data_IF_623976366844
#
_entry.id   IF_623976366844
#
_cell.length_a   1.000
_cell.length_b   1.000
_cell.length_c   1.000
_cell.angle_alpha   90.00
_cell.angle_beta   90.00
_cell.angle_gamma   90.00
#
_symmetry.space_group_name_H-M   'P 1'
#
loop_
_entity.id
_entity.type
_entity.pdbx_description
1 polymer ?
#
# COMPACT_ATOMS: atom_id res chain seq x y z
N UNK A 1 41.58 35.35 1.37
CA UNK A 1 39.47 35.01 1.64
C UNK A 1 38.96 33.29 0.79
N UNK A 2 38.81 32.80 2.08
CA UNK A 2 38.33 31.65 1.79
C UNK A 2 36.47 31.44 0.98
N UNK A 3 37.02 30.63 0.08
CA UNK A 3 35.72 30.48 -0.76
C UNK A 3 35.05 29.81 0.29
N UNK A 4 33.42 30.12 0.31
CA UNK A 4 32.22 29.27 1.53
C UNK A 4 31.74 28.53 0.35
N UNK A 5 32.22 27.34 0.45
CA UNK A 5 31.25 26.29 -0.39
C UNK A 5 30.08 25.83 0.27
N UNK A 6 29.13 27.07 -0.13
CA UNK A 6 27.86 26.77 0.52
C UNK A 6 27.36 25.66 -0.43
N UNK A 7 27.08 24.01 0.51
CA UNK A 7 26.71 23.25 0.18
C UNK A 7 25.10 23.15 -0.23
N UNK A 8 24.87 23.34 -0.86
CA UNK A 8 23.50 23.02 -1.16
C UNK A 8 23.28 21.66 -0.80
N UNK A 9 22.57 21.29 0.21
CA UNK A 9 21.61 20.25 0.78
C UNK A 9 20.45 20.28 -0.35
N UNK A 10 20.88 19.96 -1.11
CA UNK A 10 18.94 19.33 -1.83
C UNK A 10 18.35 18.18 -0.81
N UNK A 11 17.43 18.90 0.44
CA UNK A 11 16.68 17.91 0.45
C UNK A 11 15.70 16.83 -0.37
N UNK A 12 16.19 15.93 -0.13
CA UNK A 12 15.87 14.56 -1.20
C UNK A 12 14.37 14.90 -0.29
N UNK A 13 13.40 14.88 -1.69
CA UNK A 13 12.41 14.83 -1.83
C UNK A 13 11.34 13.82 -1.39
N UNK A 14 10.82 14.21 0.01
CA UNK A 14 9.75 12.66 0.66
C UNK A 14 8.67 12.10 -0.82
N UNK A 15 8.89 11.42 -0.46
CA UNK A 15 8.09 10.54 -1.18
C UNK A 15 6.84 10.34 -0.32
N UNK A 16 5.79 10.17 -1.60
CA UNK A 16 4.21 9.63 -1.02
C UNK A 16 3.58 8.92 -1.90
N UNK A 17 3.06 7.71 -1.11
CA UNK A 17 2.67 6.74 -1.68
C UNK A 17 1.15 6.21 -1.28
N UNK A 18 0.83 6.09 -2.18
CA UNK A 18 -1.11 5.54 -1.75
C UNK A 18 -1.07 4.62 -1.78
N UNK A 19 -1.94 4.22 -0.77
CA UNK A 19 -1.78 2.72 -0.21
C UNK A 19 -3.73 1.94 -0.57
N UNK A 20 -4.03 1.00 -1.63
CA UNK A 20 -5.38 0.70 -1.19
C UNK A 20 -4.97 -1.55 -0.98
N UNK A 21 -6.12 -1.88 -0.65
CA UNK A 21 -6.44 -3.45 -0.41
C UNK A 21 -7.58 -3.53 -0.94
N UNK A 22 -8.00 -5.09 -1.01
CA UNK A 22 -9.50 -5.66 -0.80
C UNK A 22 -10.76 -4.54 -1.55
N UNK A 23 -10.47 -4.16 -2.57
CA UNK A 23 -11.48 -3.46 -3.27
C UNK A 23 -12.07 -4.51 -4.29
N UNK A 24 -12.12 -5.51 -4.25
CA UNK A 24 -13.57 -6.27 -4.74
C UNK A 24 -14.30 -5.58 -6.06
N UNK A 25 -14.11 -4.99 -6.49
CA UNK A 25 -14.54 -4.76 -7.75
C UNK A 25 -14.19 -5.42 -9.08
N UNK A 26 -15.61 -5.90 -9.63
CA UNK A 26 -15.60 -6.42 -11.12
C UNK A 26 -15.49 -5.41 -12.46
N UNK A 27 -15.13 -4.76 -12.12
CA UNK A 27 -15.14 -3.59 -13.12
C UNK A 27 -14.42 -2.01 -12.50
N UNK A 28 -15.13 -1.30 -13.31
CA UNK A 28 -14.93 0.51 -13.33
C UNK A 28 -15.72 0.83 -11.79
N UNK A 29 -15.15 1.68 -11.43
CA UNK A 29 -16.48 2.45 -9.99
C UNK A 29 -16.03 3.57 -10.06
N UNK A 30 -16.69 4.97 -10.13
CA UNK A 30 -16.44 6.43 -10.58
C UNK A 30 -16.52 6.78 -9.21
N UNK A 31 -17.24 6.02 -8.46
CA UNK A 31 -17.43 6.85 -6.55
C UNK A 31 -16.21 6.77 -6.53
N UNK A 32 -15.18 5.81 -6.53
CA UNK A 32 -13.95 5.04 -5.87
C UNK A 32 -13.28 5.90 -6.40
N UNK A 33 -13.20 6.51 -7.77
CA UNK A 33 -12.09 7.13 -8.42
C UNK A 33 -12.23 8.09 -7.83
N UNK A 34 -13.56 8.90 -8.06
CA UNK A 34 -13.37 10.31 -7.43
C UNK A 34 -12.77 10.14 -5.74
N UNK A 35 -12.79 9.69 -5.09
CA UNK A 35 -12.05 9.53 -3.74
C UNK A 35 -10.50 9.03 -4.24
N UNK A 36 -10.27 7.97 -5.10
CA UNK A 36 -9.05 8.14 -5.10
C UNK A 36 -8.36 9.23 -6.07
N UNK A 37 -8.69 10.01 -6.65
CA UNK A 37 -8.17 11.39 -7.44
C UNK A 37 -8.59 12.47 -6.09
N UNK A 38 -9.44 12.55 -5.17
CA UNK A 38 -9.05 13.90 -4.41
C UNK A 38 -8.34 12.72 -3.33
N UNK A 39 -8.20 12.11 -2.71
CA UNK A 39 -6.87 12.24 -1.87
C UNK A 39 -5.31 11.43 -2.20
N UNK A 40 -5.33 11.11 -3.26
CA UNK A 40 -4.35 10.45 -4.32
C UNK A 40 -3.56 11.39 -5.23
N UNK A 41 -3.98 12.73 -5.06
CA UNK A 41 -3.59 13.95 -6.67
C UNK A 41 -2.22 14.07 -6.43
N UNK A 42 -1.11 13.91 -5.66
CA UNK A 42 0.11 13.98 -5.00
C UNK A 42 0.93 12.97 -4.61
N UNK A 43 0.44 11.70 -4.40
CA UNK A 43 1.51 10.41 -4.48
C UNK A 43 1.83 10.37 -5.99
N UNK A 44 3.18 9.84 -5.58
CA UNK A 44 4.36 9.51 -6.51
C UNK A 44 3.81 8.22 -7.04
N UNK A 45 3.24 7.19 -6.21
CA UNK A 45 3.09 6.00 -7.04
C UNK A 45 1.88 5.34 -6.15
N UNK A 46 1.37 4.26 -6.51
CA UNK A 46 0.27 3.59 -5.43
C UNK A 46 0.70 2.22 -5.27
N UNK A 47 0.67 1.70 -4.37
CA UNK A 47 0.03 0.03 -4.02
C UNK A 47 -0.53 -0.35 -3.49
N UNK A 48 -1.06 -1.52 -4.45
CA UNK A 48 -2.24 -2.26 -4.06
C UNK A 48 -1.86 -4.05 -3.50
N UNK A 49 -2.42 -3.69 -2.02
CA UNK A 49 -2.01 -4.84 -1.63
C UNK A 49 -2.81 -6.60 -1.98
N UNK A 50 -3.11 -6.45 -2.63
CA UNK A 50 -4.38 -7.72 -3.77
C UNK A 50 -5.37 -7.63 -2.98
N UNK A 51 -6.29 -8.59 -3.73
CA UNK A 51 -7.76 -8.45 -3.62
C UNK A 51 -8.53 -7.25 -4.78
N UNK A 52 -7.99 -7.07 -5.85
CA UNK A 52 -8.25 -6.33 -6.81
C UNK A 52 -9.38 -7.41 -7.99
N UNK A 53 -9.75 -8.31 -8.12
CA UNK A 53 -10.58 -9.32 -8.73
C UNK A 53 -10.48 -9.21 -10.02
N UNK A 54 -10.30 -8.10 -10.71
CA UNK A 54 -10.77 -7.41 -11.73
C UNK A 54 -9.57 -6.71 -12.07
N UNK A 55 -8.51 -6.90 -13.59
CA UNK A 55 -7.65 -5.88 -13.94
C UNK A 55 -8.29 -4.82 -14.35
N UNK A 56 -9.54 -4.51 -14.69
CA UNK A 56 -9.83 -3.05 -14.88
C UNK A 56 -10.16 -2.39 -14.10
N UNK A 57 -10.20 -2.55 -12.73
CA UNK A 57 -9.97 -2.10 -11.32
C UNK A 57 -8.79 -0.56 -11.38
N UNK A 58 -7.41 -1.58 -12.43
CA UNK A 58 -6.28 -0.35 -12.49
C UNK A 58 -6.50 0.67 -13.37
N UNK A 59 -7.78 1.04 -14.06
CA UNK A 59 -8.31 2.25 -14.76
C UNK A 59 -8.92 3.17 -13.99
N UNK A 60 -9.11 3.06 -12.43
CA UNK A 60 -9.91 3.97 -11.44
C UNK A 60 -8.29 5.05 -10.88
N UNK A 61 -7.20 4.48 -11.10
CA UNK A 61 -5.67 5.19 -11.19
C UNK A 61 -4.74 6.27 -12.11
N UNK A 62 -6.03 6.73 -13.15
CA UNK A 62 -5.61 7.66 -13.85
C UNK A 62 -3.48 7.45 -14.45
N UNK A 63 -3.48 6.24 -14.38
CA UNK A 63 -2.38 5.88 -14.88
C UNK A 63 -0.98 6.12 -14.22
N UNK A 64 -1.38 7.15 -13.07
CA UNK A 64 -0.35 6.63 -12.28
C UNK A 64 0.51 5.22 -12.06
N UNK A 65 1.77 4.99 -11.64
CA UNK A 65 2.47 3.92 -11.77
C UNK A 65 1.86 3.07 -9.82
N UNK A 66 1.62 1.82 -10.24
CA UNK A 66 0.81 0.90 -9.20
C UNK A 66 1.98 -0.56 -9.49
N UNK A 67 2.24 -0.42 -8.06
CA UNK A 67 3.04 -2.09 -7.81
C UNK A 67 1.63 -2.48 -6.99
N UNK A 68 1.07 -3.69 -6.99
CA UNK A 68 0.41 -4.43 -7.03
C UNK A 68 0.91 -6.36 -6.89
N UNK A 69 0.17 -6.87 -5.80
CA UNK A 69 -0.14 -8.61 -5.29
C UNK A 69 -1.15 -9.16 -5.73
N UNK A 70 -1.37 -10.65 -5.96
CA UNK A 70 -2.52 -10.45 -5.68
C UNK A 70 -2.38 -11.49 -4.51
N UNK A 71 -4.46 -11.49 -4.20
CA UNK A 71 -4.77 -12.07 -3.39
C UNK A 71 -5.57 -13.06 -3.46
N UNK A 72 -6.21 -14.01 -2.69
CA UNK A 72 -7.19 -15.40 -2.76
C UNK A 72 -8.22 -14.87 -3.51
N UNK A 73 -9.06 -14.03 -3.97
CA UNK A 73 -9.85 -13.43 -4.40
C UNK A 73 -9.77 -13.13 -6.03
N UNK A 74 -8.49 -12.71 -6.30
CA UNK A 74 -8.32 -12.65 -7.63
C UNK A 74 -8.41 -13.61 -8.78
N UNK A 75 -9.20 -13.01 -9.62
CA UNK A 75 -9.36 -13.76 -11.23
C UNK A 75 -7.53 -14.23 -11.63
N UNK A 76 -7.53 -15.13 -12.49
CA UNK A 76 -6.29 -15.75 -13.03
C UNK A 76 -5.38 -14.69 -13.55
N UNK A 77 -6.41 -13.97 -14.28
CA UNK A 77 -5.28 -12.63 -15.40
C UNK A 77 -4.76 -11.83 -13.95
N UNK A 78 -5.43 -11.24 -12.93
CA UNK A 78 -4.89 -10.63 -12.12
C UNK A 78 -3.63 -11.57 -11.26
N UNK A 79 -3.57 -12.71 -11.12
CA UNK A 79 -2.76 -13.88 -10.55
C UNK A 79 -1.93 -13.65 -11.61
N UNK A 80 -1.74 -13.79 -13.30
CA UNK A 80 -0.86 -14.18 -13.76
C UNK A 80 0.02 -12.88 -13.95
N UNK A 81 -0.91 -11.84 -13.66
CA UNK A 81 -0.21 -10.29 -14.01
C UNK A 81 0.80 -9.95 -12.48
N UNK A 82 0.17 -9.73 -11.53
CA UNK A 82 0.59 -9.90 -10.41
C UNK A 82 1.30 -11.11 -9.43
N UNK A 83 2.46 -10.64 -8.69
CA UNK A 83 3.17 -11.75 -7.78
C UNK A 83 2.39 -11.86 -6.24
N UNK A 84 2.11 -12.95 -5.63
CA UNK A 84 1.82 -12.93 -4.67
C UNK A 84 2.59 -12.12 -3.63
N UNK A 85 3.63 -11.47 -3.35
CA UNK A 85 4.37 -10.77 -2.79
C UNK A 85 5.49 -10.17 -3.72
N UNK A 86 6.12 -8.62 -3.15
CA UNK A 86 6.63 -7.84 -3.59
C UNK A 86 8.00 -7.21 -2.66
N UNK A 87 9.25 -7.69 -2.95
CA UNK A 87 9.99 -6.60 -2.26
C UNK A 87 11.19 -5.89 -2.68
N UNK A 88 10.84 -4.90 -2.46
CA UNK A 88 11.23 -3.26 -3.00
C UNK A 88 11.94 -2.23 -1.74
N UNK A 89 12.40 -1.85 -2.30
CA UNK A 89 13.29 -0.54 -1.33
C UNK A 89 12.57 1.08 -2.19
N UNK A 90 12.26 1.76 -0.97
CA UNK A 90 12.44 3.47 -1.29
C UNK A 90 12.80 4.21 -0.56
N UNK A 91 13.88 4.96 -0.90
CA UNK A 91 14.47 5.87 0.23
C UNK A 91 15.79 5.05 0.79
N UNK A 92 16.16 3.67 0.92
CA UNK A 92 16.85 3.38 1.46
C UNK A 92 16.04 2.18 2.36
N UNK A 93 14.91 2.35 2.23
CA UNK A 93 13.91 1.96 3.52
C UNK A 93 13.24 0.41 2.89
N UNK A 94 13.18 -0.85 3.17
CA UNK A 94 13.34 -2.51 2.71
C UNK A 94 11.54 -2.31 2.67
N UNK A 95 10.64 -2.79 1.69
CA UNK A 95 8.80 -2.86 2.00
C UNK A 95 8.96 -4.44 1.81
N UNK A 96 7.66 -4.67 2.06
CA UNK A 96 7.27 -5.97 1.59
C UNK A 96 5.77 -5.87 1.24
N UNK A 97 5.37 -5.80 0.36
CA UNK A 97 4.03 -5.31 -0.45
C UNK A 97 3.60 -7.29 -0.43
N UNK A 98 2.42 -7.28 0.22
CA UNK A 98 1.24 -8.87 0.31
C UNK A 98 0.38 -8.71 0.42
N UNK A 99 -0.41 -9.32 -0.21
CA UNK A 99 -1.77 -9.50 0.43
C UNK A 99 -2.41 -10.48 1.80
N UNK A 100 -1.23 -11.47 2.23
CA UNK A 100 -1.51 -12.21 3.49
C UNK A 100 -2.52 -13.53 3.06
N UNK A 101 -2.12 -14.29 3.80
CA UNK A 101 -3.30 -15.83 4.06
C UNK A 101 -4.15 -16.47 5.30
N UNK A 102 -4.88 -16.69 4.84
CA UNK A 102 -5.79 -18.03 5.99
C UNK A 102 -6.39 -16.93 7.10
N UNK A 103 -5.76 -17.74 8.25
CA UNK A 103 -6.66 -16.61 9.45
C UNK A 103 -6.48 -15.02 9.64
N UNK A 104 -7.16 -14.43 9.70
CA UNK A 104 -7.05 -12.62 9.84
C UNK A 104 -5.86 -12.78 11.42
N UNK A 105 -6.17 -13.90 12.30
CA UNK A 105 -5.60 -14.29 13.66
C UNK A 105 -3.97 -14.10 13.50
N UNK A 106 -3.37 -13.50 13.75
CA UNK A 106 -1.97 -13.24 13.92
C UNK A 106 -1.48 -13.26 12.54
N UNK A 107 -2.03 -12.76 11.79
CA UNK A 107 -1.48 -12.90 9.85
C UNK A 107 0.12 -11.79 10.01
N UNK A 108 0.00 -10.75 10.90
CA UNK A 108 1.39 -10.00 11.30
C UNK A 108 2.76 -10.68 11.41
N UNK A 109 2.49 -11.73 12.66
CA UNK A 109 3.30 -12.77 12.75
C UNK A 109 4.17 -13.52 11.94
N UNK A 110 2.75 -14.22 11.44
CA UNK A 110 3.11 -14.77 10.05
C UNK A 110 3.85 -14.56 8.98
N UNK A 111 3.53 -13.58 8.55
CA UNK A 111 4.41 -12.36 7.24
C UNK A 111 5.73 -12.40 7.92
N UNK A 112 5.53 -11.45 9.10
CA UNK A 112 7.53 -10.66 9.45
C UNK A 112 7.95 -12.42 9.80
N UNK A 113 7.76 -13.59 10.30
CA UNK A 113 8.05 -14.88 9.80
C UNK A 113 8.69 -15.28 8.91
N UNK A 114 8.26 -14.48 7.50
CA UNK A 114 8.63 -15.30 6.17
C UNK A 114 9.71 -14.02 5.33
N UNK A 115 9.93 -13.13 5.76
CA UNK A 115 10.52 -11.94 5.53
C UNK A 115 11.31 -11.11 6.67
N UNK A 116 12.91 -11.47 6.40
CA UNK A 116 14.05 -10.84 7.54
C UNK A 116 14.24 -9.27 6.86
N UNK A 117 14.84 -8.49 7.81
CA UNK A 117 15.84 -6.78 8.04
C UNK A 117 14.44 -6.37 6.59
N UNK A 118 13.23 -6.53 7.34
CA UNK A 118 12.49 -5.41 6.69
C UNK A 118 11.96 -4.12 7.84
N UNK A 119 11.73 -2.80 6.73
CA UNK A 119 11.19 -1.72 7.42
C UNK A 119 10.39 -1.47 7.52
N UNK A 120 9.31 -2.08 6.77
CA UNK A 120 7.82 -1.68 6.28
C UNK A 120 6.85 -3.10 5.83
N UNK A 121 6.00 -3.41 6.28
CA UNK A 121 4.96 -4.63 5.63
C UNK A 121 3.50 -4.08 5.10
N UNK A 122 3.64 -3.68 4.32
CA UNK A 122 2.17 -3.45 3.36
C UNK A 122 1.10 -4.68 3.12
N UNK A 123 0.00 -4.38 3.93
CA UNK A 123 -0.36 -6.16 3.53
C UNK A 123 -2.27 -5.74 3.91
N UNK A 124 -2.91 -6.62 3.26
CA UNK A 124 -4.53 -6.58 2.67
C UNK A 124 -4.87 -7.63 3.98
N UNK A 125 -6.22 -8.52 3.38
CA UNK A 125 -6.46 -9.95 3.89
C UNK A 125 -7.55 -9.06 4.49
N UNK A 126 -7.42 -8.63 5.58
CA UNK A 126 -7.73 -8.43 6.97
C UNK A 126 -9.29 -7.33 6.69
N UNK A 127 -9.36 -6.50 5.91
CA UNK A 127 -10.34 -5.98 5.79
C UNK A 127 -10.28 -4.47 6.72
N UNK A 128 -8.98 -5.00 7.91
CA UNK A 128 -9.15 -4.13 9.07
C UNK A 128 -8.16 -3.08 8.92
N UNK A 129 -8.48 -1.88 8.73
CA UNK A 129 -6.78 -0.84 8.49
C UNK A 129 -6.05 -1.25 10.55
N UNK A 130 -4.84 -1.00 9.95
CA UNK A 130 -3.68 -1.24 10.65
C UNK A 130 -2.76 -0.11 10.58
N UNK A 131 -1.92 0.26 11.34
CA UNK A 131 -1.07 1.09 11.43
C UNK A 131 -0.31 1.40 12.97
N UNK A 132 0.94 0.67 12.86
CA UNK A 132 1.42 0.69 13.70
C UNK A 132 2.78 -0.06 13.86
N UNK A 133 3.88 0.51 14.26
CA UNK A 133 5.25 -0.28 15.01
C UNK A 133 5.73 -1.20 15.91
N UNK A 134 5.99 -2.61 15.33
CA UNK A 134 6.37 -3.58 16.17
C UNK A 134 8.45 -3.58 15.92
N UNK A 135 8.67 -3.07 16.71
CA UNK A 135 10.14 -3.01 16.66
C UNK A 135 10.37 -1.51 15.72
N UNK A 136 11.17 -2.55 14.72
CA UNK A 136 11.62 -1.47 14.41
C UNK A 136 10.33 -1.46 12.75
N UNK A 137 9.95 -2.36 12.49
CA UNK A 137 9.04 -2.63 12.07
C UNK A 137 7.45 -2.12 11.62
N UNK A 138 7.48 -0.88 10.55
CA UNK A 138 5.70 -0.54 10.74
C UNK A 138 5.06 -1.73 9.74
N UNK A 139 4.02 -2.22 10.20
CA UNK A 139 2.64 -2.72 9.77
C UNK A 139 1.70 -1.86 9.13
N UNK A 140 1.51 -1.88 8.20
CA UNK A 140 0.33 -1.32 7.67
C UNK A 140 -0.34 -1.61 6.77
N UNK A 141 -1.92 -1.86 7.40
CA UNK A 141 -3.44 -2.31 6.20
C UNK A 141 -4.06 -1.07 6.19
N UNK A 142 -4.46 -0.56 5.12
CA UNK A 142 -4.95 0.53 4.74
C UNK A 142 -6.39 0.19 4.88
N UNK A 143 -6.95 -1.39 5.38
CA UNK A 143 -8.56 -1.63 5.38
C UNK A 143 -8.93 -1.82 4.23
N UNK A 144 -10.20 -1.79 3.51
CA UNK A 144 -11.37 -2.17 2.70
C UNK A 144 -11.50 -1.25 1.88
N UNK A 145 -10.95 -0.16 0.52
CA UNK A 145 -11.96 1.06 -0.04
C UNK A 145 -13.20 0.63 -0.42
N UNK A 146 -14.18 -0.51 -0.49
CA UNK A 146 -15.47 -0.47 -0.54
C UNK A 146 -16.09 -1.74 0.37
N UNK A 147 -15.69 -2.37 1.37
CA UNK A 147 -16.11 -3.39 2.16
C UNK A 147 -16.75 -3.05 2.85
N UNK A 148 -18.14 -3.26 3.32
CA UNK A 148 -19.17 -3.03 4.37
C UNK A 148 -19.44 -4.25 5.45
N UNK A 149 -19.28 -5.46 4.93
CA UNK A 149 -19.51 -6.50 5.76
C UNK A 149 -18.56 -6.95 6.55
N UNK A 150 -17.35 -6.99 6.26
CA UNK A 150 -15.97 -6.99 7.49
C UNK A 150 -15.54 -5.88 7.99
N UNK A 151 -15.56 -4.66 7.32
CA UNK A 151 -14.83 -3.47 8.18
C UNK A 151 -16.03 -2.76 8.67
N UNK A 152 -15.64 -1.43 9.61
CA UNK A 152 -16.54 -0.70 10.42
C UNK A 152 -16.90 0.14 9.16
N UNK A 153 -15.79 0.47 8.06
CA UNK A 153 -15.70 1.57 7.14
C UNK A 153 -14.67 1.34 5.92
N UNK A 154 -15.13 2.23 5.33
CA UNK A 154 -13.86 2.12 3.61
C UNK A 154 -13.10 3.18 4.27
N UNK A 155 -11.72 2.69 3.93
CA UNK A 155 -10.62 2.77 4.14
C UNK A 155 -9.43 3.08 2.79
N UNK A 156 -8.43 4.01 3.21
CA UNK A 156 -7.78 3.70 2.01
C UNK A 156 -6.09 4.57 3.12
N UNK A 157 -4.95 4.45 2.46
CA UNK A 157 -3.45 4.62 3.61
C UNK A 157 -2.97 5.76 2.21
N UNK A 158 -1.97 6.08 3.14
CA UNK A 158 -1.35 7.40 2.28
C UNK A 158 0.44 6.94 3.34
N UNK A 159 1.23 6.47 3.02
CA UNK A 159 2.11 6.38 3.61
C UNK A 159 3.19 7.23 2.62
N UNK A 160 4.02 8.27 3.82
CA UNK A 160 5.13 9.45 3.82
C UNK A 160 6.59 8.76 3.96
N UNK A 161 7.39 8.41 2.98
CA UNK A 161 8.43 8.39 3.04
C UNK A 161 9.84 9.35 2.99
N UNK A 162 10.66 9.39 4.56
CA UNK A 162 11.31 10.71 4.46
C UNK A 162 12.71 10.14 5.02
N UNK A 163 12.68 10.48 6.30
CA UNK A 163 14.04 10.13 7.64
C UNK A 163 13.43 8.70 7.69
N UNK A 164 11.59 8.62 7.79
CA UNK A 164 11.19 7.66 7.96
C UNK A 164 10.06 7.74 7.15
N UNK A 165 9.55 6.27 7.82
CA UNK A 165 8.02 5.44 6.88
C UNK A 165 7.64 5.76 7.90
N UNK A 166 6.11 6.61 7.97
CA UNK A 166 4.67 6.85 8.27
C UNK A 166 3.87 6.82 7.73
N UNK A 167 2.94 6.45 8.29
CA UNK A 167 1.96 6.22 7.21
C UNK A 167 -0.22 6.62 8.22
N UNK A 168 -1.08 7.21 7.34
CA UNK A 168 -2.18 7.64 8.10
C UNK A 168 -2.99 6.68 7.47
N UNK A 169 -4.24 6.42 7.94
CA UNK A 169 -5.61 5.38 7.47
C UNK A 169 -6.28 6.80 7.54
N UNK A 170 -7.32 6.85 6.00
CA UNK A 170 -8.45 7.75 5.68
C UNK A 170 -9.49 7.30 5.08
N UNK A 171 -10.82 7.67 5.83
CA UNK A 171 -11.82 6.98 5.99
C UNK A 171 -12.49 7.81 4.73
N UNK A 172 -13.20 7.06 3.61
CA UNK A 172 -13.69 7.45 2.14
C UNK A 172 -15.17 7.01 1.89
#
# INVERSE_FOLDING_TARGET
MPLILSQLIMEEKKVKVGVLSDTHLTGYDDKLKRRIIEHFNDVDMILHAGDLVDLRVLEIFGGKEVKAVCGNMDNPAVKEKFPEHLLFEIKGFKFVLIHGWGSPRGIEEKILARFDDVDCIVYGHTHKPANYKKGKVLFFNPGSAVDRHFASSKTIGILEIDKEVTGRIINI
#
